data_IF_068285670369
#
_entry.id   IF_068285670369
#
_cell.length_a   1.000
_cell.length_b   1.000
_cell.length_c   1.000
_cell.angle_alpha   90.00
_cell.angle_beta   90.00
_cell.angle_gamma   90.00
#
_symmetry.space_group_name_H-M   'P 1'
#
loop_
_entity.id
_entity.type
_entity.pdbx_description
1 polymer ?
#
# COMPACT_ATOMS: atom_id res chain seq x y z
N UNK A 1 -7.88 -12.15 6.95
CA UNK A 1 -9.64 -11.69 6.58
C UNK A 1 -9.58 -10.40 5.22
N UNK A 2 -10.08 -10.69 4.86
CA UNK A 2 -10.33 -9.66 3.31
C UNK A 2 -10.24 -7.56 4.37
N UNK A 3 -9.91 -6.70 3.37
CA UNK A 3 -10.36 -5.63 3.86
C UNK A 3 -11.51 -4.80 3.69
N UNK A 4 -12.46 -3.93 4.78
CA UNK A 4 -13.38 -3.97 4.45
C UNK A 4 -13.49 -2.30 3.78
N UNK A 5 -14.78 -2.09 3.91
CA UNK A 5 -14.68 -0.29 2.95
C UNK A 5 -14.14 0.50 3.56
N UNK A 6 -14.41 0.57 4.72
CA UNK A 6 -13.81 1.13 6.17
C UNK A 6 -12.22 1.08 5.92
N UNK A 7 -11.35 0.22 5.90
CA UNK A 7 -10.07 0.11 5.63
C UNK A 7 -9.81 0.77 4.65
N UNK A 8 -10.33 0.35 3.69
CA UNK A 8 -10.07 1.03 2.03
C UNK A 8 -9.60 2.66 2.32
N UNK A 9 -10.79 3.12 3.37
CA UNK A 9 -11.18 4.43 3.51
C UNK A 9 -9.76 4.82 4.16
N UNK A 10 -9.49 4.82 5.25
CA UNK A 10 -8.34 4.98 6.51
C UNK A 10 -7.23 4.65 5.35
N UNK A 11 -6.81 3.52 4.65
CA UNK A 11 -5.69 3.75 3.54
C UNK A 11 -5.84 4.88 2.61
N UNK A 12 -6.73 5.93 2.00
CA UNK A 12 -6.68 6.36 1.10
C UNK A 12 -6.79 7.85 2.03
N UNK A 13 -7.19 8.17 3.12
CA UNK A 13 -7.18 9.51 4.29
C UNK A 13 -5.48 9.11 4.83
N UNK A 14 -4.82 8.11 5.23
CA UNK A 14 -3.46 8.42 5.41
C UNK A 14 -2.84 8.79 4.17
N UNK A 15 -2.70 8.54 3.00
CA UNK A 15 -2.27 9.60 1.49
C UNK A 15 -2.82 10.39 1.31
N UNK A 16 -3.88 10.68 1.91
CA UNK A 16 -4.43 12.55 1.64
C UNK A 16 -4.90 12.26 -0.35
N UNK A 17 -5.73 11.18 -0.25
CA UNK A 17 -6.25 10.75 -1.37
C UNK A 17 -7.94 10.94 -1.25
N UNK A 18 -8.86 11.57 -2.47
CA UNK A 18 -9.91 11.75 -2.59
C UNK A 18 -10.56 10.35 -2.39
N UNK A 19 -11.86 10.56 -1.46
CA UNK A 19 -12.79 9.09 -1.12
C UNK A 19 -13.64 9.05 -2.40
N UNK A 20 -13.88 7.88 -3.26
CA UNK A 20 -14.53 7.79 -4.25
C UNK A 20 -16.07 7.45 -3.11
N UNK A 21 -16.95 7.77 -3.61
CA UNK A 21 -18.55 7.27 -3.37
C UNK A 21 -18.74 6.06 -3.57
N UNK A 22 -17.98 5.11 -4.79
CA UNK A 22 -18.42 3.93 -5.38
C UNK A 22 -17.33 2.70 -4.29
N UNK A 23 -18.55 1.73 -3.92
CA UNK A 23 -16.79 1.13 -3.57
C UNK A 23 -15.70 0.10 -4.02
N UNK A 24 -16.40 -0.02 -5.29
CA UNK A 24 -15.47 -0.57 -6.60
C UNK A 24 -14.15 0.12 -6.56
N UNK A 25 -14.68 1.48 -7.13
CA UNK A 25 -13.76 2.64 -7.38
C UNK A 25 -12.85 2.81 -5.97
N UNK A 26 -13.63 2.88 -4.85
CA UNK A 26 -12.43 3.11 -3.08
C UNK A 26 -11.61 2.21 -3.23
N UNK A 27 -11.99 0.80 -3.17
CA UNK A 27 -10.81 -0.11 -2.92
C UNK A 27 -9.95 -0.51 -4.68
N UNK A 28 -10.40 0.20 -5.92
CA UNK A 28 -9.30 0.69 -6.99
C UNK A 28 -8.74 0.97 -6.21
N UNK A 29 -8.91 2.59 -5.85
CA UNK A 29 -8.03 3.47 -5.55
C UNK A 29 -7.13 3.23 -4.36
N UNK A 30 -7.21 2.32 -3.19
CA UNK A 30 -6.77 1.78 -2.38
C UNK A 30 -5.81 1.22 -2.78
N UNK A 31 -5.74 0.11 -3.96
CA UNK A 31 -4.78 -0.63 -4.42
C UNK A 31 -4.30 0.06 -5.48
N UNK A 32 -4.40 0.68 -5.95
CA UNK A 32 -3.91 1.54 -6.48
C UNK A 32 -2.43 2.53 -6.17
N UNK A 33 -2.66 3.41 -5.12
CA UNK A 33 -2.53 4.36 -4.34
C UNK A 33 -1.09 3.39 -3.03
N UNK A 34 -1.47 1.99 -2.60
CA UNK A 34 -0.36 1.09 -2.22
C UNK A 34 0.60 0.49 -3.34
N UNK A 35 -0.03 -0.14 -4.45
CA UNK A 35 0.86 -0.20 -5.43
C UNK A 35 1.99 1.12 -5.61
N UNK A 36 1.27 2.46 -6.33
CA UNK A 36 2.33 2.79 -7.06
C UNK A 36 3.61 3.63 -5.46
N UNK A 37 3.02 3.46 -3.98
CA UNK A 37 3.79 3.30 -3.24
C UNK A 37 4.85 1.99 -2.65
N UNK A 38 4.41 0.87 -3.35
CA UNK A 38 5.23 0.04 -3.38
C UNK A 38 6.39 -0.41 -4.24
N UNK A 39 6.13 -0.48 -5.24
CA UNK A 39 6.94 0.48 -6.72
C UNK A 39 8.10 1.69 -6.35
N UNK A 40 7.12 2.24 -6.27
CA UNK A 40 8.13 3.62 -5.51
C UNK A 40 9.13 3.19 -4.84
N UNK A 41 8.99 2.86 -4.30
CA UNK A 41 10.31 1.83 -3.02
C UNK A 41 11.23 1.14 -3.32
N UNK A 42 10.54 0.39 -4.33
CA UNK A 42 11.24 -0.52 -4.45
C UNK A 42 12.78 -0.02 -5.93
N UNK A 43 11.88 0.62 -6.31
CA UNK A 43 13.05 1.27 -7.40
C UNK A 43 13.52 1.92 -6.49
N UNK A 44 13.80 2.72 -5.57
CA UNK A 44 14.21 3.17 -4.53
C UNK A 44 15.43 2.59 -4.05
N UNK A 45 14.89 1.66 -3.18
CA UNK A 45 15.64 0.53 -2.86
C UNK A 45 16.94 0.02 -3.45
N UNK A 46 16.39 -0.27 -4.61
CA UNK A 46 17.12 -1.51 -5.28
C UNK A 46 17.07 -0.87 -6.99
N UNK A 47 18.07 -0.13 -7.01
CA UNK A 47 17.99 0.81 -8.57
C UNK A 47 18.63 -0.49 -9.89
N UNK A 48 19.10 -1.27 -9.32
CA UNK A 48 19.71 -2.14 -10.45
C UNK A 48 20.02 -3.71 -10.46
N UNK A 49 19.86 -4.66 -9.26
CA UNK A 49 19.88 -6.19 -9.05
C UNK A 49 19.22 -7.02 -8.16
N UNK A 50 19.01 -6.14 -7.21
CA UNK A 50 18.21 -6.64 -5.70
C UNK A 50 16.56 -6.45 -6.00
N UNK A 51 16.31 -6.60 -7.24
CA UNK A 51 14.66 -6.37 -7.18
C UNK A 51 14.01 -7.46 -5.58
N UNK A 52 14.07 -8.83 -5.55
CA UNK A 52 13.54 -9.33 -4.23
C UNK A 52 14.09 -8.64 -3.13
N UNK A 53 14.82 -8.28 -2.68
CA UNK A 53 15.75 -7.74 -1.71
C UNK A 53 14.66 -6.55 -1.37
N UNK A 54 14.70 -5.86 -2.54
CA UNK A 54 13.68 -4.44 -2.23
C UNK A 54 12.26 -4.64 -1.83
N UNK A 55 11.69 -5.81 -2.88
CA UNK A 55 10.27 -6.14 -2.50
C UNK A 55 9.93 -6.49 -1.01
N UNK A 56 11.05 -7.36 -0.48
CA UNK A 56 11.09 -7.72 1.08
C UNK A 56 11.17 -6.43 2.26
N UNK A 57 11.84 -5.55 1.93
CA UNK A 57 11.77 -3.94 2.45
C UNK A 57 11.30 -3.42 2.64
N UNK A 58 10.23 -3.00 1.60
CA UNK A 58 9.24 -2.25 0.82
C UNK A 58 7.42 -2.81 1.63
N UNK A 59 7.81 -3.76 1.27
CA UNK A 59 6.66 -5.12 1.88
C UNK A 59 6.22 -5.06 3.18
N UNK A 60 7.72 -4.86 3.97
CA UNK A 60 7.75 -4.68 5.54
C UNK A 60 7.32 -3.33 5.99
N UNK A 61 7.61 -2.38 5.51
CA UNK A 61 7.18 -0.77 5.44
C UNK A 61 5.76 -0.54 5.01
N UNK A 62 5.81 -1.24 3.74
CA UNK A 62 4.09 -0.35 3.70
C UNK A 62 2.87 -1.48 4.19
N UNK A 63 3.08 -2.53 4.00
CA UNK A 63 2.13 -3.56 4.62
C UNK A 63 2.07 -3.98 6.00
N UNK A 64 3.50 -4.76 5.96
CA UNK A 64 3.48 -5.55 7.62
C UNK A 64 3.48 -5.27 8.74
N UNK A 65 4.27 -3.67 8.73
CA UNK A 65 4.24 -2.86 9.72
C UNK A 65 2.78 -2.23 10.62
N UNK A 66 1.56 -2.43 9.33
CA UNK A 66 0.33 -1.68 9.50
C UNK A 66 -0.61 -2.94 9.52
N UNK A 67 -0.10 -4.23 9.80
CA UNK A 67 -1.30 -5.07 10.08
C UNK A 67 -1.81 -5.90 8.40
N UNK A 68 -0.70 -5.59 7.47
CA UNK A 68 -1.87 -5.61 6.14
C UNK A 68 -0.37 -7.02 5.74
N UNK A 69 -0.79 -7.69 5.02
CA UNK A 69 -0.18 -8.03 3.85
C UNK A 69 -1.10 -8.46 2.70
N UNK A 70 0.68 -7.75 1.77
CA UNK A 70 -0.12 -7.62 0.43
C UNK A 70 0.19 -8.83 -0.55
N UNK A 71 -1.00 -8.94 -1.49
CA UNK A 71 -1.18 -9.97 -2.33
C UNK A 71 0.01 -10.29 -4.11
N UNK A 72 -0.61 -10.38 -4.95
CA UNK A 72 -0.17 -10.20 -5.89
C UNK A 72 -0.05 -8.73 -6.58
N UNK A 73 1.48 -7.99 -6.82
CA UNK A 73 1.13 -6.39 -7.25
C UNK A 73 2.38 -6.95 -9.02
N UNK A 74 1.89 -5.61 -9.32
CA UNK A 74 2.67 -5.23 -10.63
C UNK A 74 2.73 -3.72 -10.95
N UNK A 75 4.24 -3.60 -10.73
CA UNK A 75 5.12 -2.15 -11.24
C UNK A 75 4.94 -2.23 -12.60
N UNK A 76 4.93 -2.53 -13.87
CA UNK A 76 5.40 -2.31 -15.03
C UNK A 76 4.37 -2.38 -15.60
N UNK A 77 3.30 -2.56 -15.91
CA UNK A 77 2.20 -2.22 -16.04
C UNK A 77 0.90 -1.71 -15.81
N UNK A 78 0.03 -2.20 -14.91
CA UNK A 78 -0.95 -1.17 -14.73
C UNK A 78 -0.83 -1.60 -13.02
N UNK A 79 -0.01 -0.07 -12.34
CA UNK A 79 0.14 -0.28 -10.81
C UNK A 79 -1.15 -0.61 -10.18
N UNK A 80 -1.43 -2.11 -9.37
CA UNK A 80 -2.02 -2.60 -8.76
C UNK A 80 -1.52 -3.59 -8.12
N UNK A 81 -2.31 -4.10 -6.74
CA UNK A 81 -2.36 -5.30 -6.39
C UNK A 81 -4.04 -5.69 -6.25
N UNK A 82 -3.42 -7.46 -6.05
CA UNK A 82 -5.04 -7.70 -6.00
C UNK A 82 -4.65 -8.89 -4.38
N UNK A 83 -5.56 -8.45 -3.94
CA UNK A 83 -5.62 -9.95 -2.70
C UNK A 83 -4.80 -9.09 -1.41
N UNK A 84 -5.31 -7.91 -0.97
CA UNK A 84 -4.43 -7.68 0.09
C UNK A 84 -5.55 -7.93 1.18
N UNK A 85 -4.87 -8.84 2.19
CA UNK A 85 -5.39 -9.12 3.25
C UNK A 85 -4.65 -8.29 4.78
N UNK A 86 -5.83 -8.24 6.16
CA UNK A 86 -5.52 -8.13 7.00
C UNK A 86 -4.92 -9.31 7.97
N UNK A 87 -4.08 -8.90 8.72
CA UNK A 87 -4.17 -9.67 10.10
C UNK A 87 -4.81 -9.30 11.29
N UNK A 88 -4.66 -8.37 11.19
CA UNK A 88 -5.15 -7.42 12.76
C UNK A 88 -6.05 -5.99 11.85
N UNK A 89 -6.53 -5.36 13.23
CA UNK A 89 -6.71 -3.90 12.88
C UNK A 89 -6.05 -3.23 12.03
N UNK A 90 -6.06 -2.56 10.86
CA UNK A 90 -4.95 -1.84 10.54
C UNK A 90 -4.86 -0.49 11.38
N UNK A 91 -2.86 -0.48 11.20
CA UNK A 91 -2.10 0.96 12.02
C UNK A 91 -1.70 1.67 10.91
N UNK A 92 -1.83 2.59 11.06
CA UNK A 92 -0.88 3.82 10.57
C UNK A 92 -0.55 4.32 11.85
N UNK A 93 0.85 4.58 11.22
CA UNK A 93 1.67 5.76 12.55
C UNK A 93 1.62 6.75 12.28
N UNK A 94 1.00 7.53 13.03
CA UNK A 94 1.14 9.01 12.86
C UNK A 94 2.55 9.57 12.29
N UNK A 95 2.16 9.94 11.12
CA UNK A 95 3.67 10.28 10.40
C UNK A 95 4.49 11.59 11.38
N UNK A 96 5.28 11.26 12.00
CA UNK A 96 6.41 12.20 12.56
C UNK A 96 6.37 12.79 11.49
N UNK A 97 5.85 14.74 11.49
CA UNK A 97 5.71 16.12 10.89
C UNK A 97 7.50 15.51 10.88
N UNK A 98 8.44 15.76 9.70
CA UNK A 98 9.84 15.93 9.51
C UNK A 98 9.61 17.47 9.72
N UNK A 99 9.83 18.21 10.53
CA UNK A 99 10.13 19.47 10.88
C UNK A 99 10.82 19.60 9.60
N UNK A 100 10.39 20.66 8.74
CA UNK A 100 11.80 21.28 7.38
C UNK A 100 12.16 22.39 8.27
#
# INVERSE_FOLDING_TARGET
MELSNSDYKKILEFYNQTIPRSDRLLKQAAEQILADKLCSCIKKVSPLNDEPRGIGICTKNIFLRRNMKRGSFSCKKKRQIKGITKTQKIRFNKKNKTKN
#
